data_IF_227845286377
#
_entry.id   IF_227845286377
#
_cell.length_a   1.000
_cell.length_b   1.000
_cell.length_c   1.000
_cell.angle_alpha   90.00
_cell.angle_beta   90.00
_cell.angle_gamma   90.00
#
_symmetry.space_group_name_H-M   'P 1'
#
loop_
_entity.id
_entity.type
_entity.pdbx_description
1 polymer ?
#
# COMPACT_ATOMS: atom_id res chain seq x y z
N UNK A 1 24.01 14.65 38.67
CA UNK A 1 24.02 14.55 37.71
C UNK A 1 23.12 12.99 37.17
N UNK A 2 22.82 12.26 37.90
CA UNK A 2 22.00 10.75 37.58
C UNK A 2 20.57 11.18 37.43
N UNK A 3 20.45 12.37 38.01
CA UNK A 3 19.05 12.84 38.66
C UNK A 3 18.33 13.20 37.31
N UNK A 4 18.82 13.89 36.63
CA UNK A 4 18.82 14.62 35.10
C UNK A 4 18.75 13.39 33.88
N UNK A 5 19.69 12.48 33.99
CA UNK A 5 19.52 11.57 32.95
C UNK A 5 17.77 10.31 33.21
N UNK A 6 17.52 10.28 34.77
CA UNK A 6 16.60 9.96 35.05
C UNK A 6 15.25 10.11 34.18
N UNK A 7 15.04 11.48 34.81
CA UNK A 7 14.00 12.11 34.34
C UNK A 7 13.59 12.18 32.21
N UNK A 8 14.77 12.47 31.99
CA UNK A 8 14.92 12.41 30.54
C UNK A 8 14.75 11.31 29.88
N UNK A 9 14.75 10.38 30.70
CA UNK A 9 14.34 8.55 30.34
C UNK A 9 13.01 8.87 30.86
N UNK A 10 12.66 8.94 31.84
CA UNK A 10 11.44 9.08 32.11
C UNK A 10 9.99 9.93 31.34
N UNK A 11 10.57 10.74 31.05
CA UNK A 11 9.60 11.91 30.18
C UNK A 11 9.57 11.41 28.30
N UNK A 12 10.51 10.92 28.09
CA UNK A 12 11.22 10.24 26.96
C UNK A 12 10.21 8.44 26.53
N UNK A 13 9.94 7.81 27.40
CA UNK A 13 9.20 6.78 28.00
C UNK A 13 7.23 7.01 27.52
N UNK A 14 6.88 8.14 27.98
CA UNK A 14 5.77 8.55 28.09
C UNK A 14 5.56 9.05 26.24
N UNK A 15 6.44 9.49 25.72
CA UNK A 15 6.25 9.97 24.39
C UNK A 15 6.36 8.62 23.05
N UNK A 16 7.20 7.69 23.89
CA UNK A 16 6.74 6.02 23.59
C UNK A 16 5.71 5.46 23.70
N UNK A 17 4.59 6.31 24.29
CA UNK A 17 3.09 5.59 24.56
C UNK A 17 2.98 4.85 23.15
N UNK A 18 2.79 3.86 23.11
CA UNK A 18 2.17 3.02 21.96
C UNK A 18 1.19 3.92 20.99
N UNK A 19 1.60 4.06 19.58
CA UNK A 19 0.63 4.89 18.57
C UNK A 19 -0.31 4.07 18.94
N UNK A 20 -1.94 3.88 19.58
CA UNK A 20 -2.54 3.33 19.49
C UNK A 20 -3.72 3.62 18.18
N UNK A 21 -3.10 3.67 17.33
CA UNK A 21 -3.33 3.39 16.11
C UNK A 21 -3.23 2.27 15.53
N UNK A 22 -3.96 1.18 15.44
CA UNK A 22 -4.08 -0.08 14.79
C UNK A 22 -3.96 0.00 13.43
N UNK A 23 -3.19 0.29 12.86
CA UNK A 23 -3.06 0.51 10.95
C UNK A 23 -4.18 0.04 10.28
N UNK A 24 -4.56 -1.65 11.09
CA UNK A 24 -5.14 -2.95 10.67
C UNK A 24 -6.77 -2.42 11.34
N UNK A 25 -6.98 -2.20 12.39
CA UNK A 25 -8.01 -1.32 13.37
C UNK A 25 -9.00 -0.70 11.75
N UNK A 26 -7.88 0.37 11.99
CA UNK A 26 -8.77 1.78 11.00
C UNK A 26 -8.95 1.51 9.22
N UNK A 27 -7.93 0.09 9.06
CA UNK A 27 -8.39 0.03 7.39
C UNK A 27 -9.41 -1.37 7.43
N UNK A 28 -9.41 -1.67 8.71
CA UNK A 28 -10.90 -2.90 8.63
C UNK A 28 -12.42 -1.99 8.72
N UNK A 29 -12.03 -1.10 9.59
CA UNK A 29 -13.57 0.54 9.58
C UNK A 29 -13.66 0.14 8.52
N UNK A 30 -12.94 1.19 7.71
CA UNK A 30 -12.83 1.72 6.46
C UNK A 30 -13.65 0.63 5.67
N UNK A 31 -12.86 -0.45 5.42
CA UNK A 31 -13.13 -1.77 4.65
C UNK A 31 -14.84 -2.22 4.62
N UNK A 32 -14.90 -2.48 6.23
CA UNK A 32 -16.80 -2.42 6.15
C UNK A 32 -17.54 -1.85 5.99
N UNK A 33 -16.79 -0.27 6.40
CA UNK A 33 -18.02 0.46 6.42
C UNK A 33 -18.23 0.68 4.54
N UNK A 34 -17.18 0.72 3.90
CA UNK A 34 -17.31 1.12 2.43
C UNK A 34 -17.96 0.15 1.83
N UNK A 35 -17.25 -1.12 2.22
CA UNK A 35 -17.81 -2.67 1.52
C UNK A 35 -20.09 -2.84 2.19
N UNK A 36 -20.10 -2.62 3.04
CA UNK A 36 -21.20 -2.26 3.52
C UNK A 36 -22.26 -1.43 3.11
N UNK A 37 -21.65 -0.15 2.58
CA UNK A 37 -22.56 1.08 2.09
C UNK A 37 -22.74 0.55 0.85
N UNK A 38 -21.42 0.05 -0.07
CA UNK A 38 -21.94 -0.44 -0.83
C UNK A 38 -22.95 -1.36 -1.32
N UNK A 39 -22.67 -2.45 -0.72
CA UNK A 39 -23.79 -3.75 -0.76
C UNK A 39 -25.44 -3.07 -0.56
N UNK A 40 -25.45 -2.20 0.40
CA UNK A 40 -26.65 -1.68 0.76
C UNK A 40 -27.28 -0.56 -0.29
N UNK A 41 -26.45 -0.01 -1.50
CA UNK A 41 -26.68 0.90 -1.98
C UNK A 41 -26.75 0.16 -3.54
N UNK A 42 -25.77 -0.45 -3.89
CA UNK A 42 -25.58 -1.18 -5.27
C UNK A 42 -26.01 -1.97 -5.47
N UNK A 43 -25.99 -3.18 -3.93
CA UNK A 43 -26.07 -4.56 -4.06
C UNK A 43 -26.91 -5.51 -5.41
N UNK A 44 -28.10 -5.10 -5.29
CA UNK A 44 -29.16 -5.21 -6.15
C UNK A 44 -28.55 -5.20 -7.70
N UNK A 45 -27.69 -3.47 -8.22
CA UNK A 45 -27.21 -3.37 -9.40
C UNK A 45 -26.06 -4.06 -9.64
N UNK A 46 -25.68 -4.68 -8.36
CA UNK A 46 -24.66 -5.66 -8.93
C UNK A 46 -24.78 -6.67 -8.63
N UNK A 47 -25.49 -7.39 -8.44
CA UNK A 47 -26.46 -8.66 -8.80
C UNK A 47 -26.95 -8.91 -10.09
N UNK A 48 -27.41 -8.01 -10.77
CA UNK A 48 -28.35 -7.37 -12.22
C UNK A 48 -27.12 -7.36 -12.58
N UNK A 49 -26.56 -6.93 -12.85
CA UNK A 49 -24.69 -6.52 -13.62
C UNK A 49 -24.43 -7.84 -13.85
N UNK A 50 -23.67 -8.99 -12.79
CA UNK A 50 -23.68 -9.91 -13.36
C UNK A 50 -24.58 -11.28 -13.81
N UNK A 51 -26.15 -11.09 -13.50
CA UNK A 51 -27.15 -11.97 -14.04
C UNK A 51 -27.05 -11.52 -15.77
N UNK A 52 -26.84 -10.33 -16.48
CA UNK A 52 -27.20 -9.74 -17.90
C UNK A 52 -25.97 -9.57 -18.64
N UNK A 53 -24.87 -9.69 -18.18
CA UNK A 53 -23.74 -9.97 -18.39
C UNK A 53 -23.18 -11.16 -19.00
N UNK A 54 -23.46 -11.30 -20.26
CA UNK A 54 -22.83 -12.34 -21.01
C UNK A 54 -21.30 -12.35 -21.70
N UNK A 55 -20.73 -10.78 -21.69
CA UNK A 55 -19.24 -10.95 -21.73
C UNK A 55 -18.18 -11.00 -21.11
N UNK A 56 -18.55 -11.47 -19.54
CA UNK A 56 -18.07 -11.70 -18.68
C UNK A 56 -16.74 -10.88 -18.08
N UNK A 57 -16.67 -9.41 -18.25
CA UNK A 57 -16.44 -8.15 -18.10
C UNK A 57 -16.83 -8.06 -16.39
N UNK A 58 -17.78 -8.24 -16.57
CA UNK A 58 -18.35 -8.24 -14.74
C UNK A 58 -17.31 -8.66 -13.98
N UNK A 59 -17.41 -10.57 -14.02
CA UNK A 59 -16.61 -11.51 -13.47
C UNK A 59 -15.26 -11.35 -13.53
N UNK A 60 -14.78 -10.94 -14.61
CA UNK A 60 -13.03 -10.11 -14.43
C UNK A 60 -13.08 -8.73 -13.30
N UNK A 61 -14.01 -8.13 -13.51
CA UNK A 61 -13.81 -7.09 -12.69
C UNK A 61 -13.73 -7.29 -11.56
N UNK A 62 -14.94 -8.54 -10.65
CA UNK A 62 -14.72 -8.54 -9.44
C UNK A 62 -13.60 -9.57 -9.07
N UNK A 63 -13.26 -10.34 -10.26
CA UNK A 63 -12.20 -11.20 -9.14
C UNK A 63 -10.98 -10.78 -9.42
N UNK A 64 -10.71 -9.22 -10.34
CA UNK A 64 -9.76 -8.69 -10.07
C UNK A 64 -9.66 -7.85 -9.25
N UNK A 65 -11.04 -7.66 -8.51
CA UNK A 65 -10.94 -6.51 -7.28
C UNK A 65 -10.76 -7.55 -6.09
N UNK A 66 -11.41 -8.42 -6.15
CA UNK A 66 -11.01 -9.28 -4.77
C UNK A 66 -9.72 -9.63 -4.52
N UNK A 67 -8.83 -10.07 -5.80
CA UNK A 67 -7.26 -9.96 -5.26
C UNK A 67 -6.87 -8.83 -5.21
N UNK A 68 -6.93 -7.50 -5.67
CA UNK A 68 -6.54 -6.38 -5.00
C UNK A 68 -6.64 -6.00 -3.68
N UNK A 69 -8.24 -6.25 -3.20
CA UNK A 69 -8.11 -6.07 -1.80
C UNK A 69 -7.71 -7.19 -1.08
N UNK A 70 -7.64 -8.21 -1.47
CA UNK A 70 -6.53 -9.61 -0.86
C UNK A 70 -5.07 -9.12 -0.75
N UNK A 71 -4.85 -8.39 -1.75
CA UNK A 71 -3.15 -7.76 -2.00
C UNK A 71 -3.23 -6.84 -1.09
N UNK A 72 -4.07 -5.89 -0.62
CA UNK A 72 -4.17 -4.69 -0.06
C UNK A 72 -3.86 -4.90 1.78
N UNK A 73 -5.18 -5.61 1.90
CA UNK A 73 -4.87 -6.44 3.47
C UNK A 73 -4.00 -7.05 3.87
N UNK A 74 -3.43 -7.61 2.86
CA UNK A 74 -1.29 -7.89 3.07
C UNK A 74 -0.88 -6.93 3.35
N UNK A 75 -0.75 -5.94 2.92
CA UNK A 75 0.21 -4.86 2.87
C UNK A 75 -0.03 -3.80 3.74
N UNK A 76 -1.29 -3.73 4.48
CA UNK A 76 -2.00 -2.96 5.82
C UNK A 76 -0.80 -4.06 7.00
N UNK A 77 -1.35 -5.23 6.51
CA UNK A 77 -0.89 -6.32 7.76
C UNK A 77 0.47 -6.25 7.85
N UNK A 78 1.16 -6.15 6.75
CA UNK A 78 2.34 -5.93 6.74
C UNK A 78 3.12 -5.23 7.70
N UNK A 79 2.87 -3.40 6.89
CA UNK A 79 2.79 -2.51 8.29
C UNK A 79 2.69 -2.49 9.36
N UNK A 80 1.74 -2.51 10.30
CA UNK A 80 1.43 -3.07 11.11
C UNK A 80 2.44 -3.61 12.07
N UNK A 81 2.15 -5.12 11.05
CA UNK A 81 3.90 -6.08 11.71
C UNK A 81 4.86 -4.99 11.99
N UNK A 82 5.37 -4.04 10.80
CA UNK A 82 6.83 -3.83 10.78
C UNK A 82 6.57 -2.64 11.42
N UNK A 83 5.72 -2.17 12.37
CA UNK A 83 5.51 -1.01 12.86
C UNK A 83 5.68 -1.32 14.74
N UNK A 84 4.91 -2.36 14.68
CA UNK A 84 5.09 -3.32 16.07
C UNK A 84 6.61 -3.40 16.10
N UNK A 85 7.20 -4.37 15.37
CA UNK A 85 8.35 -4.80 15.44
C UNK A 85 9.82 -3.44 15.73
N UNK A 86 9.20 -2.03 14.74
CA UNK A 86 10.05 -0.87 15.14
C UNK A 86 10.15 -0.70 16.56
N UNK A 87 8.93 -0.84 17.08
CA UNK A 87 8.67 -0.19 18.74
C UNK A 87 9.48 -0.89 19.62
N UNK A 88 9.49 -2.48 19.35
CA UNK A 88 9.88 -3.34 20.04
C UNK A 88 11.37 -2.50 20.03
N UNK A 89 11.75 -2.97 19.03
CA UNK A 89 13.33 -2.95 18.71
C UNK A 89 13.79 -1.47 19.42
N UNK A 90 12.90 -0.62 19.06
CA UNK A 90 13.70 0.94 19.81
C UNK A 90 13.54 0.91 21.25
N UNK A 91 12.40 -0.05 21.95
CA UNK A 91 12.48 -0.18 23.15
C UNK A 91 13.86 -0.99 23.75
N UNK A 92 14.26 -1.75 23.24
CA UNK A 92 15.47 -2.50 23.36
C UNK A 92 16.93 -1.57 22.82
N UNK A 93 16.55 -0.73 22.36
CA UNK A 93 17.71 -0.17 21.81
C UNK A 93 18.20 1.30 23.08
N UNK A 94 16.77 1.39 23.69
CA UNK A 94 16.50 2.38 24.64
C UNK A 94 17.15 2.06 26.22
N UNK A 95 17.03 0.92 25.96
CA UNK A 95 17.00 0.24 27.67
C UNK A 95 19.24 -0.28 27.47
N UNK A 96 18.93 -0.73 26.57
CA UNK A 96 20.81 -1.15 26.47
C UNK A 96 21.95 0.44 25.78
N UNK A 97 21.10 1.43 25.75
CA UNK A 97 21.79 2.61 25.23
C UNK A 97 23.11 2.42 24.86
N UNK A 98 23.13 0.85 23.53
CA UNK A 98 24.21 1.14 23.00
C UNK A 98 23.81 0.03 21.26
N UNK A 99 23.88 0.62 20.54
CA UNK A 99 23.66 -0.15 18.82
C UNK A 99 25.23 -1.56 19.56
N UNK A 100 24.31 -2.20 19.97
CA UNK A 100 25.62 -3.61 20.35
C UNK A 100 25.19 -4.43 19.02
N UNK A 101 26.83 -4.70 18.12
CA UNK A 101 26.45 -5.56 17.04
C UNK A 101 25.34 -7.29 17.09
N UNK A 102 24.95 -8.03 18.47
CA UNK A 102 24.61 -8.69 19.09
C UNK A 102 22.62 -8.35 18.55
N UNK A 103 22.68 -6.84 18.67
CA UNK A 103 21.05 -6.62 18.80
C UNK A 103 20.71 -6.13 17.11
N UNK A 104 21.80 -5.69 16.23
CA UNK A 104 21.58 -6.18 14.65
C UNK A 104 21.73 -7.38 14.17
N UNK A 105 22.50 -8.58 15.16
CA UNK A 105 21.82 -9.92 14.67
C UNK A 105 20.88 -10.71 15.03
N UNK A 106 20.66 -10.05 16.22
CA UNK A 106 19.59 -11.29 16.60
C UNK A 106 18.51 -10.87 17.10
N UNK A 107 17.86 -9.07 16.36
CA UNK A 107 17.07 -8.65 16.28
C UNK A 107 15.80 -9.22 14.92
N UNK A 108 14.47 -9.51 14.92
CA UNK A 108 13.98 -9.80 13.75
C UNK A 108 14.10 -9.11 12.60
N UNK A 109 13.78 -9.43 11.57
CA UNK A 109 14.53 -8.91 10.02
C UNK A 109 13.03 -7.59 10.16
N UNK A 110 13.31 -6.15 10.10
CA UNK A 110 12.37 -5.29 10.08
C UNK A 110 12.80 -4.39 9.15
N UNK A 111 12.03 -3.24 8.49
CA UNK A 111 12.70 -2.18 7.87
C UNK A 111 13.44 -1.54 8.37
N UNK A 112 13.17 -0.84 10.19
CA UNK A 112 14.19 -0.19 10.65
C UNK A 112 15.44 -1.02 11.26
N UNK A 113 15.31 -2.62 11.01
CA UNK A 113 16.89 -3.37 11.27
C UNK A 113 17.94 -2.58 10.20
N UNK A 114 16.66 -3.28 8.82
CA UNK A 114 17.43 -2.93 7.65
C UNK A 114 18.16 -1.56 7.43
N UNK A 115 17.31 -0.03 8.13
CA UNK A 115 17.92 0.78 7.92
C UNK A 115 18.85 1.06 8.65
N UNK A 116 18.80 1.11 10.13
CA UNK A 116 19.83 0.72 10.91
C UNK A 116 21.06 0.29 10.42
N UNK A 117 21.56 -1.14 9.63
CA UNK A 117 22.30 -1.59 9.49
C UNK A 117 23.15 -1.06 8.30
N UNK A 118 22.54 -0.24 7.05
CA UNK A 118 22.81 0.26 6.09
C UNK A 118 23.48 1.57 6.93
N UNK A 119 22.50 2.50 7.60
CA UNK A 119 23.21 3.26 8.50
C UNK A 119 24.29 3.05 8.97
N UNK A 120 24.72 1.68 9.88
CA UNK A 120 26.15 1.49 10.69
C UNK A 120 27.14 1.11 9.68
N UNK A 121 26.78 0.60 8.50
CA UNK A 121 27.66 0.75 7.30
C UNK A 121 28.47 1.63 7.00
N UNK A 122 27.34 2.87 6.59
CA UNK A 122 28.24 3.91 6.42
C UNK A 122 28.62 4.64 7.56
N UNK A 123 28.61 4.43 8.71
CA UNK A 123 29.59 5.17 9.77
C UNK A 123 30.83 4.91 10.13
N UNK A 124 30.68 3.39 9.22
CA UNK A 124 32.08 2.54 9.61
C UNK A 124 33.07 3.26 8.34
N UNK A 125 32.63 3.87 7.44
CA UNK A 125 33.34 4.84 6.53
C UNK A 125 33.65 5.88 6.37
N UNK A 126 32.44 6.57 6.77
CA UNK A 126 32.06 7.88 6.95
C UNK A 126 31.74 8.86 8.00
N UNK A 127 32.61 10.01 8.94
CA UNK A 127 32.73 10.22 9.59
C UNK A 127 31.28 11.22 9.93
N UNK A 128 30.97 11.78 8.78
CA UNK A 128 29.66 12.44 8.51
C UNK A 128 28.40 11.66 7.90
N UNK A 129 28.11 10.90 8.89
CA UNK A 129 27.09 10.12 8.93
C UNK A 129 25.87 10.98 8.41
N UNK A 130 25.04 10.80 7.59
CA UNK A 130 23.50 10.97 7.12
C UNK A 130 22.53 10.14 6.92
N UNK A 131 21.19 10.29 7.14
CA UNK A 131 20.45 9.20 6.93
C UNK A 131 19.74 9.75 5.59
N UNK A 132 19.56 10.94 4.96
CA UNK A 132 18.32 11.56 3.77
C UNK A 132 18.34 10.38 3.11
N UNK A 133 19.51 10.45 1.99
CA UNK A 133 19.77 9.33 1.01
C UNK A 133 18.72 7.64 1.35
N UNK A 134 19.13 7.32 2.68
CA UNK A 134 18.45 6.03 3.24
C UNK A 134 16.49 5.85 3.77
N UNK A 135 16.11 7.28 3.93
CA UNK A 135 15.22 7.89 4.03
C UNK A 135 14.49 7.66 2.71
N UNK A 136 14.98 7.92 1.70
CA UNK A 136 13.96 8.25 0.49
C UNK A 136 14.59 6.52 -0.28
N UNK A 137 15.65 6.02 -0.28
CA UNK A 137 15.06 5.06 -0.63
C UNK A 137 14.19 4.19 -0.11
N UNK A 138 14.40 4.17 1.37
CA UNK A 138 12.59 3.30 2.45
C UNK A 138 11.52 3.88 1.71
N UNK A 139 11.48 5.03 1.58
CA UNK A 139 10.29 6.00 1.02
C UNK A 139 10.14 4.94 -0.58
N UNK A 140 10.99 5.22 -1.27
CA UNK A 140 11.02 4.84 -2.44
C UNK A 140 10.18 3.14 -2.87
N UNK A 141 11.24 2.12 -1.72
CA UNK A 141 10.94 0.29 -1.80
C UNK A 141 9.34 0.25 -0.96
N UNK A 142 8.68 0.86 -0.12
CA UNK A 142 7.84 0.88 0.47
C UNK A 142 6.26 1.67 -0.40
N UNK A 143 7.30 2.60 -1.27
CA UNK A 143 5.98 2.94 -1.94
C UNK A 143 5.60 2.28 -3.37
N UNK A 144 6.43 1.67 -3.55
CA UNK A 144 6.81 0.37 -5.17
C UNK A 144 6.31 -0.84 -4.87
N UNK A 145 5.83 -1.03 -3.68
CA UNK A 145 5.09 -1.91 -2.65
C UNK A 145 3.68 -1.54 -2.83
N UNK A 146 3.19 -0.61 -2.18
CA UNK A 146 2.05 -0.11 -2.72
C UNK A 146 1.18 0.11 -3.88
N UNK A 147 2.15 0.60 -5.00
CA UNK A 147 1.99 0.76 -6.00
C UNK A 147 1.12 -0.63 -6.94
N UNK A 148 1.05 -1.67 -6.40
CA UNK A 148 0.89 -2.58 -7.52
C UNK A 148 -0.95 -2.47 -7.00
N UNK A 149 -1.41 -2.06 -5.80
CA UNK A 149 -3.15 -1.81 -5.51
C UNK A 149 -3.23 -0.75 -6.51
N UNK A 150 -2.29 0.48 -6.82
CA UNK A 150 -2.93 1.70 -6.75
C UNK A 150 -3.15 1.35 -8.58
N UNK A 151 -2.19 0.15 -9.21
CA UNK A 151 -2.25 0.18 -10.36
C UNK A 151 -4.05 -0.94 -10.87
N UNK A 152 -3.51 -1.54 -9.98
CA UNK A 152 -5.03 -2.40 -9.88
C UNK A 152 -6.56 -1.75 -9.99
N UNK A 153 -6.67 -0.85 -8.96
CA UNK A 153 -7.62 0.32 -8.84
C UNK A 153 -7.92 1.29 -10.73
N UNK A 154 -6.71 1.48 -10.77
CA UNK A 154 -7.00 2.08 -11.79
C UNK A 154 -7.24 1.05 -13.35
N UNK A 155 -6.32 0.12 -13.57
CA UNK A 155 -7.09 -1.29 -14.45
C UNK A 155 -8.14 -0.77 -14.09
N UNK A 156 -9.10 -2.05 -13.17
CA UNK A 156 -10.15 -1.77 -12.80
C UNK A 156 -11.47 -0.53 -13.30
N UNK A 157 -10.70 0.75 -13.03
CA UNK A 157 -11.59 1.66 -14.10
C UNK A 157 -11.68 1.50 -15.48
N UNK A 158 -10.45 1.65 -16.19
CA UNK A 158 -10.06 1.08 -17.44
C UNK A 158 -11.06 -0.07 -18.09
N UNK A 159 -10.67 -1.28 -17.58
CA UNK A 159 -11.64 -2.07 -17.68
C UNK A 159 -13.07 -1.98 -18.10
N UNK A 160 -13.47 -1.39 -17.03
CA UNK A 160 -15.11 -0.39 -16.90
C UNK A 160 -15.81 0.37 -18.21
N UNK A 161 -14.17 1.12 -18.41
CA UNK A 161 -14.68 1.93 -19.71
C UNK A 161 -14.71 0.69 -20.93
N UNK A 162 -13.63 0.14 -21.03
CA UNK A 162 -14.06 -1.39 -22.18
C UNK A 162 -14.96 -1.89 -22.46
N UNK A 163 -15.33 -2.50 -21.08
CA UNK A 163 -16.88 -2.56 -21.15
C UNK A 163 -18.14 -1.95 -21.99
N UNK A 164 -18.23 -0.97 -21.73
CA UNK A 164 -18.65 0.42 -22.02
C UNK A 164 -18.55 0.23 -23.89
N UNK A 165 -17.63 0.05 -23.98
CA UNK A 165 -16.90 -0.24 -25.61
C UNK A 165 -17.24 -1.56 -26.03
N UNK A 166 -17.38 -2.36 -25.81
CA UNK A 166 -18.22 -3.72 -26.10
C UNK A 166 -19.76 -3.60 -26.15
N UNK A 167 -20.08 -3.59 -24.60
CA UNK A 167 -21.77 -3.61 -24.71
C UNK A 167 -22.43 -2.50 -25.61
N UNK A 168 -21.85 -1.18 -26.18
CA UNK A 168 -22.15 -0.30 -27.41
C UNK A 168 -21.90 -1.16 -29.05
N UNK A 169 -21.15 -1.89 -29.11
CA UNK A 169 -20.90 -2.79 -29.70
C UNK A 169 -21.87 -4.01 -30.26
N UNK A 170 -21.78 -4.89 -28.92
CA UNK A 170 -23.42 -5.43 -28.87
C UNK A 170 -24.77 -4.58 -29.23
N UNK A 171 -24.78 -3.37 -28.55
CA UNK A 171 -25.97 -2.42 -28.93
C UNK A 171 -26.16 -2.43 -30.00
N UNK A 172 -25.41 -2.35 -30.99
CA UNK A 172 -25.58 -1.98 -32.63
C UNK A 172 -25.79 -3.34 -33.24
N UNK A 173 -25.15 -4.65 -32.70
CA UNK A 173 -25.83 -5.88 -33.49
C UNK A 173 -27.34 -6.08 -33.58
N UNK A 174 -28.07 -5.67 -32.07
CA UNK A 174 -29.53 -5.14 -32.40
C UNK A 174 -30.59 -4.49 -33.39
N UNK A 175 -29.35 -2.95 -33.40
CA UNK A 175 -30.09 -2.31 -34.07
C UNK A 175 -30.04 -2.84 -35.56
N UNK A 176 -29.17 -3.52 -35.74
CA UNK A 176 -29.40 -4.15 -37.57
C UNK A 176 -30.54 -4.83 -37.30
N UNK A 177 -30.77 -5.92 -36.59
CA UNK A 177 -31.70 -7.37 -36.81
C UNK A 177 -33.13 -6.25 -36.51
N UNK A 178 -33.36 -5.22 -35.52
CA UNK A 178 -33.90 -4.34 -35.55
C UNK A 178 -34.56 -3.51 -37.08
N UNK A 179 -33.71 -3.14 -37.96
CA UNK A 179 -33.99 -2.69 -39.13
C UNK A 179 -34.35 -3.23 -40.18
N UNK A 180 -33.87 -4.60 -39.67
CA UNK A 180 -34.33 -5.57 -40.74
C UNK A 180 -36.06 -6.07 -40.79
N UNK A 181 -36.52 -6.25 -39.74
CA UNK A 181 -37.47 -6.46 -39.33
C UNK A 181 -38.42 -5.77 -38.90
N UNK A 182 -38.35 -4.32 -39.22
CA UNK A 182 -39.57 -3.44 -39.26
C UNK A 182 -40.53 -3.77 -40.71
N UNK A 183 -41.22 -3.71 -39.90
CA UNK A 183 -42.93 -3.55 -41.10
C UNK A 183 -42.61 -5.29 -41.46
N UNK A 184 -42.01 -6.01 -41.14
CA UNK A 184 -42.32 -7.77 -41.51
C UNK A 184 -42.11 -8.87 -40.46
N UNK A 185 -41.45 -8.56 -39.20
CA UNK A 185 -41.72 -9.56 -38.19
C UNK A 185 -41.79 -8.74 -37.34
N UNK A 186 -42.84 -9.00 -35.86
CA UNK A 186 -42.81 -8.27 -35.01
C UNK A 186 -42.06 -8.81 -33.62
N UNK A 187 -41.63 -9.83 -34.12
CA UNK A 187 -41.22 -11.08 -33.11
C UNK A 187 -39.53 -10.84 -33.00
N UNK A 188 -39.06 -10.71 -34.88
CA UNK A 188 -37.41 -10.24 -34.91
C UNK A 188 -37.25 -9.20 -33.98
N UNK A 189 -37.96 -7.95 -34.86
CA UNK A 189 -38.56 -6.55 -33.88
C UNK A 189 -37.59 -6.76 -32.16
N UNK A 190 -39.13 -7.49 -31.55
CA UNK A 190 -39.04 -7.39 -30.03
C UNK A 190 -37.81 -7.88 -29.62
N UNK A 191 -36.85 -9.18 -30.39
CA UNK A 191 -35.83 -9.84 -30.27
C UNK A 191 -34.19 -8.39 -30.42
N UNK A 192 -34.88 -7.87 -31.28
CA UNK A 192 -33.48 -6.98 -31.76
C UNK A 192 -33.55 -6.01 -30.16
N UNK A 193 -34.56 -5.35 -30.42
CA UNK A 193 -34.96 -4.11 -29.44
C UNK A 193 -34.64 -4.84 -27.98
N UNK A 194 -34.83 -6.45 -27.90
CA UNK A 194 -33.83 -7.06 -26.78
C UNK A 194 -32.67 -6.57 -26.38
N UNK A 195 -31.69 -7.67 -27.60
CA UNK A 195 -30.78 -7.24 -27.42
C UNK A 195 -30.08 -6.00 -27.33
N UNK A 196 -30.04 -5.04 -28.14
CA UNK A 196 -30.03 -3.27 -28.46
C UNK A 196 -30.09 -3.23 -26.79
N UNK A 197 -31.09 -2.98 -26.18
CA UNK A 197 -31.20 -2.97 -24.41
C UNK A 197 -29.96 -3.93 -24.13
N UNK A 198 -29.90 -4.64 -23.93
CA UNK A 198 -29.08 -5.90 -23.24
C UNK A 198 -27.71 -5.47 -23.29
N UNK A 199 -27.35 -5.14 -24.71
CA UNK A 199 -25.61 -4.70 -24.85
C UNK A 199 -25.44 -2.86 -24.06
N UNK A 200 -26.39 -2.52 -24.13
CA UNK A 200 -26.61 -1.20 -23.22
C UNK A 200 -26.32 -0.96 -21.74
N UNK A 201 -27.38 -2.10 -21.03
CA UNK A 201 -27.27 -2.61 -19.86
C UNK A 201 -25.91 -3.03 -19.03
N UNK A 202 -25.19 -3.91 -20.13
CA UNK A 202 -24.26 -4.68 -19.68
C UNK A 202 -23.06 -3.34 -19.75
N UNK A 203 -23.21 -2.29 -20.66
CA UNK A 203 -21.90 -1.32 -20.96
C UNK A 203 -22.18 -0.36 -19.67
N UNK A 204 -23.47 -0.30 -19.22
CA UNK A 204 -23.41 0.44 -17.54
C UNK A 204 -22.92 -0.26 -17.01
N UNK A 205 -23.52 -1.89 -16.76
CA UNK A 205 -23.26 -2.43 -15.72
C UNK A 205 -21.60 -2.52 -15.44
N UNK A 206 -21.01 -2.89 -16.40
CA UNK A 206 -19.29 -2.82 -16.36
C UNK A 206 -18.94 -1.59 -15.60
N UNK A 207 -19.20 -0.50 -16.38
CA UNK A 207 -18.41 0.99 -16.00
C UNK A 207 -18.94 1.16 -14.73
N UNK A 208 -20.20 1.08 -14.16
CA UNK A 208 -20.50 1.47 -12.67
C UNK A 208 -19.45 0.60 -12.05
N UNK A 209 -19.24 -1.03 -12.45
CA UNK A 209 -18.45 -2.13 -11.47
C UNK A 209 -16.62 -1.73 -11.28
N UNK A 210 -16.83 -0.71 -12.62
CA UNK A 210 -15.23 -0.84 -12.66
C UNK A 210 -15.10 0.61 -11.83
N UNK A 211 -15.93 1.53 -12.09
CA UNK A 211 -15.89 2.81 -11.31
C UNK A 211 -15.81 2.82 -9.51
N UNK A 212 -16.82 1.86 -9.37
CA UNK A 212 -16.98 1.61 -7.68
C UNK A 212 -16.25 0.85 -6.73
N UNK A 213 -15.55 0.02 -7.63
CA UNK A 213 -14.73 -1.10 -7.22
C UNK A 213 -13.17 -0.85 -7.29
N UNK A 214 -12.83 0.31 -8.55
CA UNK A 214 -11.89 0.67 -8.53
C UNK A 214 -11.81 2.04 -8.64
N UNK A 215 -12.04 2.58 -8.70
CA UNK A 215 -12.43 3.94 -8.75
C UNK A 215 -12.69 4.17 -7.22
N UNK A 216 -13.32 4.05 -6.48
CA UNK A 216 -13.83 4.70 -5.08
C UNK A 216 -13.53 3.50 -4.17
N UNK A 217 -13.57 2.32 -4.09
CA UNK A 217 -13.11 1.10 -2.50
C UNK A 217 -11.55 1.45 -2.59
N UNK A 218 -11.04 0.76 -3.48
CA UNK A 218 -9.78 0.60 -3.97
C UNK A 218 -8.97 1.25 -3.92
N UNK A 219 -9.29 2.79 -3.89
CA UNK A 219 -8.24 3.87 -4.35
C UNK A 219 -8.64 4.51 -2.71
N UNK A 220 -9.50 4.64 -1.76
CA UNK A 220 -9.62 4.81 -0.55
C UNK A 220 -9.13 4.14 0.34
N UNK A 221 -9.30 2.71 0.01
CA UNK A 221 -8.15 1.74 0.91
C UNK A 221 -6.99 1.57 1.07
N UNK A 222 -6.21 1.65 -0.64
CA UNK A 222 -5.20 2.38 -0.86
C UNK A 222 -4.69 3.09 -0.64
N UNK A 223 -5.51 4.33 -0.38
CA UNK A 223 -4.96 5.71 0.29
C UNK A 223 -4.35 5.41 1.76
N UNK A 224 -5.16 4.53 2.83
CA UNK A 224 -5.34 4.43 4.21
C UNK A 224 -4.31 3.90 4.18
N UNK A 225 -3.72 2.93 3.32
CA UNK A 225 -2.16 2.19 3.43
C UNK A 225 -1.44 2.82 3.19
N UNK A 226 -1.31 4.03 2.24
CA UNK A 226 0.27 4.76 1.81
C UNK A 226 0.09 5.63 2.80
N UNK A 227 -1.03 6.14 3.71
CA UNK A 227 -0.83 7.52 5.09
C UNK A 227 -0.10 6.52 6.11
N UNK A 228 -0.55 5.46 5.98
CA UNK A 228 0.11 4.71 7.24
C UNK A 228 1.67 3.96 6.92
N UNK A 229 2.09 4.39 5.53
CA UNK A 229 3.40 3.58 5.35
C UNK A 229 4.38 5.04 5.80
N UNK A 230 3.97 5.99 5.05
CA UNK A 230 4.03 7.40 5.33
C UNK A 230 4.77 7.86 6.73
N UNK A 231 3.37 7.60 7.54
CA UNK A 231 3.55 7.93 9.00
C UNK A 231 4.97 6.33 9.83
N UNK A 232 4.38 5.74 8.88
CA UNK A 232 6.06 4.88 9.63
C UNK A 232 7.24 4.84 9.06
N UNK A 233 7.77 5.59 8.40
CA UNK A 233 8.97 5.83 7.47
C UNK A 233 9.22 7.31 8.38
N UNK A 234 8.18 8.40 9.08
CA UNK A 234 8.68 9.27 9.25
C UNK A 234 8.97 9.08 10.79
N UNK A 235 7.87 8.16 11.54
CA UNK A 235 8.76 7.49 13.04
C UNK A 235 10.23 6.98 12.83
N UNK A 236 10.33 5.35 11.63
CA UNK A 236 11.69 5.21 11.62
C UNK A 236 13.04 6.61 11.58
N UNK A 237 12.81 7.61 10.44
CA UNK A 237 13.53 8.78 10.64
C UNK A 237 13.78 9.74 11.71
N UNK A 238 12.87 10.06 12.49
CA UNK A 238 12.97 10.15 13.87
C UNK A 238 13.84 9.70 14.66
N UNK A 239 13.23 8.49 14.82
CA UNK A 239 14.09 7.77 15.84
C UNK A 239 15.22 7.93 15.07
N UNK A 240 15.93 7.10 14.24
CA UNK A 240 16.94 6.98 14.01
C UNK A 240 18.45 8.26 13.96
N UNK A 241 17.23 9.68 13.82
CA UNK A 241 17.79 10.70 13.91
C UNK A 241 18.41 11.33 15.25
N UNK A 242 17.58 10.79 15.88
CA UNK A 242 17.12 11.42 17.82
C UNK A 242 17.91 10.15 18.66
N UNK A 243 18.46 9.22 17.73
CA UNK A 243 19.16 8.44 19.31
C UNK A 243 20.33 7.65 17.63
N UNK A 244 20.20 7.44 17.01
CA UNK A 244 20.98 6.34 16.45
C UNK A 244 22.15 6.96 15.61
N UNK A 245 21.96 8.25 14.99
CA UNK A 245 22.90 9.12 14.24
C UNK A 245 24.04 9.63 15.07
N UNK A 246 23.65 10.58 16.30
CA UNK A 246 24.50 10.94 17.21
C UNK A 246 25.39 9.99 18.17
N UNK A 247 24.69 8.95 18.06
CA UNK A 247 25.66 7.49 18.49
C UNK A 247 26.70 6.70 17.54
N UNK A 248 26.25 7.06 16.40
CA UNK A 248 27.11 6.60 15.21
C UNK A 248 28.36 7.96 14.92
N UNK A 249 27.71 8.74 15.31
CA UNK A 249 28.82 10.22 14.36
C UNK A 249 29.98 9.94 15.20
N UNK A 250 29.07 9.74 16.78
CA UNK A 250 30.33 9.98 18.12
C UNK A 250 31.19 8.22 18.07
N UNK A 251 30.95 7.33 17.49
CA UNK A 251 31.16 6.42 17.41
C UNK A 251 32.73 6.30 15.73
N UNK A 252 31.99 6.72 15.41
CA UNK A 252 32.95 7.05 14.05
C UNK A 252 33.66 8.19 13.93
N UNK A 253 33.72 9.25 14.82
CA UNK A 253 34.65 10.39 15.42
C UNK A 253 35.56 9.61 15.95
N UNK A 254 35.11 8.41 17.00
CA UNK A 254 36.42 7.55 17.72
C UNK A 254 37.53 7.35 17.38
N UNK A 255 36.53 5.93 15.80
CA UNK A 255 37.42 5.71 15.23
C UNK A 255 38.32 5.87 14.35
N UNK A 256 38.01 7.19 13.40
CA UNK A 256 39.01 8.03 12.85
C UNK A 256 39.89 8.70 13.81
N UNK A 257 39.68 9.47 14.88
CA UNK A 257 40.40 9.83 16.24
C UNK A 257 41.56 8.39 16.51
N UNK A 258 41.47 7.34 16.45
CA UNK A 258 41.97 6.01 17.01
C UNK A 258 43.07 5.42 16.04
N UNK A 259 43.36 5.97 14.68
CA UNK A 259 43.98 5.65 13.38
C UNK A 259 44.10 4.67 12.68
N UNK A 260 42.70 3.97 11.89
CA UNK A 260 42.91 3.29 10.94
C UNK A 260 41.70 3.49 10.12
N UNK A 261 42.09 4.15 9.18
CA UNK A 261 41.89 4.76 7.77
C UNK A 261 42.87 4.93 6.75
N UNK A 262 43.56 3.67 6.59
CA UNK A 262 44.44 3.39 5.44
C UNK A 262 42.56 2.53 4.51
N UNK A 263 42.45 3.62 3.61
CA UNK A 263 41.43 2.97 2.76
C UNK A 263 41.82 2.98 1.67
N UNK A 264 42.55 0.89 1.64
CA UNK A 264 43.01 0.31 0.22
C UNK A 264 41.61 -0.02 -0.48
N UNK A 265 41.78 0.73 -1.42
CA UNK A 265 40.41 0.69 -2.97
C UNK A 265 40.63 -0.14 -3.83
N UNK A 266 41.26 -1.31 -3.19
CA UNK A 266 41.58 -2.43 -4.24
C UNK A 266 40.58 -3.43 -3.77
N UNK A 267 40.16 -3.59 -2.77
CA UNK A 267 39.42 -4.81 -2.29
C UNK A 267 37.59 -4.43 -2.80
N UNK A 268 36.71 -3.00 -3.59
CA UNK A 268 35.80 -2.85 -3.89
C UNK A 268 35.20 -3.16 -5.33
N UNK A 269 36.10 -4.18 -5.72
CA UNK A 269 36.09 -4.79 -7.19
C UNK A 269 36.51 -6.32 -7.39
N UNK A 270 36.40 -7.38 -6.36
CA UNK A 270 36.40 -8.49 -6.99
C UNK A 270 35.28 -9.47 -6.54
#
# INVERSE_FOLDING_TARGET
MAESKSKSTHELTDTLNEPKVNALREWMIYSVIFTGLILLLCGRLIYLALLSDVTGICILILVLFVCALARNAWDVSYIDRQRSLAHQQVKELIKSNKISAAFLKNSEPSILRDHLLNLNAIAKKDPMVSQENLVVLMQSKLNARLRLTELASSMLVTLGLVGTIVGLIGSVGGISVVVEAVGSDRDQLMSGMRETLGGMGTAFYTTLLGALFGGIVLRILSSVVNSHADSLIAYIAELAEVYMVPTLRRSSRKRTKNGNLEIDVSEAVS
#
